data_IF_807617105649
#
_entry.id   IF_807617105649
#
_cell.length_a   1.000
_cell.length_b   1.000
_cell.length_c   1.000
_cell.angle_alpha   90.00
_cell.angle_beta   90.00
_cell.angle_gamma   90.00
#
_symmetry.space_group_name_H-M   'P 1'
#
loop_
_entity.id
_entity.type
_entity.pdbx_description
1 polymer ?
#
# COMPACT_ATOMS: atom_id res chain seq x y z
N UNK A 1 -15.01 -10.65 -1.51
CA UNK A 1 -13.62 -9.81 -1.91
C UNK A 1 -13.78 -8.82 -2.34
N UNK A 2 -13.50 -7.42 -1.27
CA UNK A 2 -13.36 -5.98 -1.88
C UNK A 2 -11.77 -5.62 -2.71
N UNK A 3 -11.67 -6.07 -3.67
CA UNK A 3 -10.42 -5.84 -4.62
C UNK A 3 -10.14 -4.07 -5.30
N UNK A 4 -8.97 -4.10 -5.55
CA UNK A 4 -8.38 -2.69 -6.25
C UNK A 4 -7.29 -3.03 -7.39
N UNK A 5 -7.74 -2.32 -8.08
CA UNK A 5 -6.40 -2.52 -9.64
C UNK A 5 -6.11 -1.32 -9.63
N UNK A 6 -4.38 -1.46 -9.06
CA UNK A 6 -3.30 -0.49 -9.06
C UNK A 6 -2.47 -1.07 -10.10
N UNK A 7 -2.38 0.66 -11.04
CA UNK A 7 -1.07 0.54 -11.84
C UNK A 7 -0.10 0.78 -11.84
N UNK A 8 1.62 -0.13 -12.06
CA UNK A 8 2.38 0.59 -12.05
C UNK A 8 2.77 1.10 -12.64
N UNK A 9 4.21 1.34 -12.93
CA UNK A 9 5.25 2.26 -13.96
C UNK A 9 5.28 1.68 -15.19
N UNK A 10 5.27 0.53 -15.11
CA UNK A 10 5.41 -0.72 -16.52
C UNK A 10 4.06 -0.45 -16.72
N UNK A 11 3.15 -0.08 -16.45
CA UNK A 11 1.80 -0.38 -17.16
C UNK A 11 1.08 -1.21 -16.66
N UNK A 12 1.75 -2.15 -15.99
CA UNK A 12 1.02 -3.49 -15.19
C UNK A 12 0.08 -3.24 -14.25
N UNK A 13 -0.77 -4.32 -14.54
CA UNK A 13 -2.05 -3.78 -13.15
C UNK A 13 -1.70 -5.02 -12.09
N UNK A 14 -1.78 -4.54 -11.03
CA UNK A 14 -2.13 -5.51 -10.21
C UNK A 14 -3.31 -5.54 -8.99
N UNK A 15 -3.58 -6.57 -8.72
CA UNK A 15 -5.22 -6.91 -7.68
C UNK A 15 -4.93 -6.73 -6.73
N UNK A 16 -5.08 -6.01 -5.72
CA UNK A 16 -4.86 -6.07 -4.26
C UNK A 16 -6.43 -6.05 -3.31
N UNK A 17 -6.49 -6.85 -2.33
CA UNK A 17 -7.39 -7.07 -1.29
C UNK A 17 -7.25 -5.71 -0.64
N UNK A 18 -8.42 -5.53 -0.38
CA UNK A 18 -8.71 -4.48 0.51
C UNK A 18 -9.19 -4.87 1.91
N UNK A 19 -8.28 -4.24 3.05
CA UNK A 19 -8.70 -4.68 4.31
C UNK A 19 -8.77 -3.54 5.01
N UNK A 20 -9.02 -3.35 6.19
CA UNK A 20 -9.50 -2.14 7.33
C UNK A 20 -8.11 -2.68 8.69
N UNK A 21 -7.55 -1.94 8.51
CA UNK A 21 -6.69 -1.85 10.02
C UNK A 21 -6.77 -2.84 10.74
N UNK A 22 -8.24 -2.99 11.68
CA UNK A 22 -8.43 -4.01 12.78
C UNK A 22 -8.62 -5.13 11.91
N UNK A 23 -7.60 -5.94 11.81
CA UNK A 23 -8.27 -7.91 11.72
C UNK A 23 -7.12 -8.68 12.31
N UNK A 24 -7.21 -9.46 11.83
CA UNK A 24 -6.14 -10.59 12.12
C UNK A 24 -5.42 -10.82 10.11
N UNK A 25 -4.44 -10.77 10.74
CA UNK A 25 -3.39 -10.68 9.29
C UNK A 25 -2.91 -12.20 9.27
N UNK A 26 -2.85 -12.57 7.94
CA UNK A 26 -2.00 -13.98 7.61
C UNK A 26 -0.12 -13.64 7.84
N UNK A 27 0.30 -14.91 8.68
CA UNK A 27 1.74 -14.68 8.64
C UNK A 27 2.65 -15.02 6.85
N UNK A 28 1.79 -14.62 6.20
CA UNK A 28 2.69 -14.28 4.54
C UNK A 28 3.09 -13.34 4.07
N UNK A 29 4.25 -13.30 3.06
CA UNK A 29 4.73 -11.93 2.34
C UNK A 29 4.17 -11.82 1.36
N UNK A 30 4.23 -10.00 1.19
CA UNK A 30 3.43 -9.34 0.16
C UNK A 30 4.11 -8.02 0.09
N UNK A 31 3.56 -7.17 -1.03
CA UNK A 31 3.69 -5.86 -0.94
C UNK A 31 1.97 -5.16 -0.06
N UNK A 32 2.04 -4.13 0.32
CA UNK A 32 0.85 -3.21 1.15
C UNK A 32 1.02 -1.68 1.15
N UNK A 33 -0.09 -1.42 0.90
CA UNK A 33 -0.05 0.09 0.66
C UNK A 33 -1.01 0.55 2.14
N UNK A 34 -1.05 1.97 2.46
CA UNK A 34 -1.88 2.52 3.53
C UNK A 34 -2.57 3.54 2.11
N UNK A 35 -3.68 3.34 2.12
CA UNK A 35 -4.78 4.27 1.08
C UNK A 35 -5.40 5.00 1.84
N UNK A 36 -5.59 6.09 1.08
CA UNK A 36 -6.72 7.50 1.64
C UNK A 36 -7.73 6.70 -0.02
N UNK A 37 -8.95 6.25 1.12
CA UNK A 37 -10.55 5.98 0.14
C UNK A 37 -10.55 7.48 -0.71
N UNK A 38 -11.77 7.42 -1.66
CA UNK A 38 -11.92 8.40 -1.85
C UNK A 38 -12.96 8.75 -1.44
N UNK A 39 -13.07 10.25 -0.58
CA UNK A 39 -14.52 10.75 0.10
C UNK A 39 -15.37 10.89 -0.41
N UNK A 40 -16.03 11.30 -2.00
CA UNK A 40 -17.07 11.08 -2.31
C UNK A 40 -17.17 10.16 -4.12
N UNK A 41 -18.53 9.63 -4.07
CA UNK A 41 -18.72 9.10 -5.32
C UNK A 41 -19.06 9.49 -6.24
N UNK A 42 -18.85 11.11 -6.49
CA UNK A 42 -19.40 12.08 -7.45
C UNK A 42 -18.57 13.34 -7.84
N UNK A 43 -17.32 13.04 -7.74
CA UNK A 43 -16.39 13.86 -8.96
C UNK A 43 -15.30 13.05 -9.34
N UNK A 44 -15.52 13.20 -10.63
CA UNK A 44 -15.12 12.71 -11.79
C UNK A 44 -13.54 11.78 -12.06
N UNK A 45 -12.60 12.40 -11.13
CA UNK A 45 -10.95 12.54 -11.46
C UNK A 45 -10.26 12.05 -10.51
N UNK A 46 -10.39 11.34 -8.84
CA UNK A 46 -9.49 10.85 -7.84
C UNK A 46 -9.84 9.32 -7.76
N UNK A 47 -9.34 8.81 -8.29
CA UNK A 47 -8.95 7.30 -7.89
C UNK A 47 -8.49 7.31 -6.33
N UNK A 48 -8.73 6.40 -5.10
CA UNK A 48 -7.72 6.28 -3.87
C UNK A 48 -6.60 6.52 -4.13
N UNK A 49 -5.55 7.03 -2.88
CA UNK A 49 -4.37 7.83 -3.20
C UNK A 49 -3.94 6.98 -2.21
N UNK A 50 -2.63 6.25 -2.30
CA UNK A 50 -1.70 5.48 -1.90
C UNK A 50 -0.68 6.68 -1.32
N UNK A 51 -0.64 6.72 -0.08
CA UNK A 51 0.17 7.62 1.04
C UNK A 51 1.41 6.62 1.70
N UNK A 52 1.55 5.45 1.22
CA UNK A 52 2.79 4.95 1.99
C UNK A 52 2.51 2.89 1.40
N UNK A 53 3.31 2.72 0.19
CA UNK A 53 3.92 1.46 -0.08
C UNK A 53 5.49 0.84 0.50
N UNK A 54 5.26 -0.28 0.92
CA UNK A 54 5.95 -1.58 1.03
C UNK A 54 6.20 -3.12 1.41
N UNK A 55 7.58 -3.48 1.24
CA UNK A 55 7.10 -5.13 1.34
C UNK A 55 7.25 -5.70 2.73
N UNK A 56 6.83 -6.83 3.00
CA UNK A 56 6.81 -7.76 3.85
C UNK A 56 7.23 -9.08 3.82
N UNK A 57 8.11 -10.12 4.42
CA UNK A 57 7.99 -11.04 4.08
C UNK A 57 6.15 -12.20 5.40
N UNK A 58 6.31 -11.47 6.02
CA UNK A 58 5.10 -11.68 7.25
C UNK A 58 4.03 -10.17 7.55
N UNK A 59 2.99 -10.05 6.64
CA UNK A 59 2.02 -9.42 7.28
C UNK A 59 1.83 -9.43 8.52
N UNK A 60 1.55 -10.10 9.30
CA UNK A 60 1.09 -10.57 10.96
C UNK A 60 2.09 -9.88 11.87
N UNK A 61 3.19 -9.84 11.39
CA UNK A 61 4.37 -9.21 12.19
C UNK A 61 4.54 -7.52 11.91
N UNK A 62 4.28 -7.16 10.55
CA UNK A 62 4.72 -6.12 10.16
C UNK A 62 3.63 -5.10 10.17
N UNK A 63 2.01 -5.31 10.04
CA UNK A 63 0.74 -4.78 10.04
C UNK A 63 0.13 -4.48 11.89
N UNK A 64 0.72 -5.51 12.61
CA UNK A 64 0.19 -5.27 14.04
C UNK A 64 0.08 -3.91 14.80
N UNK A 65 1.65 -3.42 14.61
CA UNK A 65 2.17 -2.36 15.02
C UNK A 65 3.07 -1.75 14.20
N UNK A 66 2.48 -1.29 12.97
CA UNK A 66 3.50 -0.59 11.97
C UNK A 66 3.56 1.61 12.23
N UNK A 67 4.78 1.30 12.20
CA UNK A 67 4.86 3.25 12.67
C UNK A 67 4.39 4.17 12.02
N UNK A 68 4.63 4.07 10.71
CA UNK A 68 3.67 5.34 9.28
C UNK A 68 2.29 5.00 9.51
N UNK A 69 1.74 3.63 10.24
CA UNK A 69 0.41 3.40 10.20
C UNK A 69 -0.45 4.91 10.81
N UNK A 70 -0.11 5.38 11.70
CA UNK A 70 -0.43 6.62 12.53
C UNK A 70 -0.54 8.00 11.50
N UNK A 71 1.12 8.16 11.11
CA UNK A 71 1.13 8.49 10.26
C UNK A 71 0.54 9.18 8.28
N UNK A 72 -0.15 7.53 8.34
CA UNK A 72 -0.99 7.63 6.98
C UNK A 72 -2.49 7.62 7.40
N UNK A 73 -2.80 7.57 8.36
CA UNK A 73 -4.26 7.91 9.08
C UNK A 73 -4.28 9.36 9.07
N UNK A 74 -3.30 9.95 9.91
CA UNK A 74 -3.52 11.36 10.08
C UNK A 74 -3.55 11.67 8.67
N UNK A 75 -3.22 11.71 7.59
CA UNK A 75 -3.48 11.97 6.11
C UNK A 75 -4.67 11.24 5.40
N UNK A 76 -5.59 10.53 6.16
CA UNK A 76 -6.50 10.33 5.92
C UNK A 76 -6.75 8.48 5.24
N UNK A 77 -5.66 8.03 5.55
CA UNK A 77 -5.68 6.77 5.27
C UNK A 77 -6.59 6.15 6.34
N UNK A 78 -7.70 5.12 5.40
CA UNK A 78 -8.71 4.23 6.22
C UNK A 78 -8.59 2.42 5.54
N UNK A 79 -8.06 2.48 4.61
CA UNK A 79 -7.36 0.72 3.88
C UNK A 79 -5.98 0.82 4.26
N UNK A 80 -6.11 -0.39 4.01
CA UNK A 80 -5.09 -1.46 3.41
C UNK A 80 -4.86 -1.97 2.45
N UNK A 81 -4.20 -2.39 1.57
CA UNK A 81 -4.70 -2.70 -0.09
C UNK A 81 -3.27 -3.79 0.06
N UNK A 82 -3.30 -4.71 0.06
CA UNK A 82 -2.55 -6.00 0.04
C UNK A 82 -2.24 -7.14 -1.15
N UNK A 83 -1.16 -6.84 -1.67
CA UNK A 83 -0.87 -8.20 -2.59
C UNK A 83 0.27 -9.14 -2.31
N UNK A 84 -0.41 -10.48 -2.32
CA UNK A 84 0.06 -11.51 -1.74
C UNK A 84 1.42 -11.95 -2.33
N UNK A 85 2.22 -12.15 -1.76
CA UNK A 85 3.31 -12.30 -3.04
C UNK A 85 4.54 -13.11 -1.98
N UNK A 86 5.08 -14.65 -2.36
CA UNK A 86 5.80 -15.58 -1.84
C UNK A 86 6.93 -15.00 -1.68
N UNK A 87 7.58 -15.07 -3.10
CA UNK A 87 8.94 -14.88 -3.51
C UNK A 87 9.51 -13.07 -3.25
N UNK A 88 10.62 -13.10 -2.69
CA UNK A 88 11.06 -12.19 -1.97
C UNK A 88 11.69 -11.13 -3.21
N UNK A 89 12.21 -11.63 -4.43
CA UNK A 89 12.55 -10.90 -5.81
C UNK A 89 11.46 -10.20 -6.27
N UNK A 90 9.90 -11.07 -6.55
CA UNK A 90 9.03 -10.74 -6.89
C UNK A 90 8.42 -9.57 -5.74
N UNK A 91 8.18 -9.45 -4.95
CA UNK A 91 7.69 -8.32 -4.27
C UNK A 91 8.92 -7.01 -4.57
N UNK A 92 9.95 -7.25 -4.67
CA UNK A 92 10.98 -5.83 -4.69
C UNK A 92 10.44 -5.59 -6.15
N UNK A 93 10.36 -6.59 -7.31
CA UNK A 93 10.24 -5.85 -8.44
C UNK A 93 9.06 -5.61 -8.61
N UNK A 94 7.56 -5.94 -7.79
CA UNK A 94 6.34 -4.88 -7.89
C UNK A 94 6.46 -3.85 -7.09
N UNK A 95 7.25 -4.00 -5.78
CA UNK A 95 7.41 -2.56 -5.29
C UNK A 95 7.94 -1.61 -6.04
N UNK A 96 8.72 -1.80 -6.31
CA UNK A 96 9.73 -0.97 -7.27
C UNK A 96 8.72 -0.16 -8.07
N UNK A 97 7.81 -0.76 -9.03
CA UNK A 97 6.83 -0.73 -10.57
C UNK A 97 5.70 0.12 -9.62
N UNK A 98 5.41 -0.40 -8.42
CA UNK A 98 4.45 0.45 -7.80
C UNK A 98 4.94 1.88 -7.15
N UNK A 99 6.25 1.66 -6.84
CA UNK A 99 6.71 3.24 -6.00
C UNK A 99 6.57 4.21 -7.33
N UNK A 100 7.06 3.89 -8.36
CA UNK A 100 7.37 4.87 -9.86
C UNK A 100 5.68 5.33 -10.33
N UNK A 101 4.87 4.70 -10.47
CA UNK A 101 3.62 4.86 -10.27
C UNK A 101 2.97 5.83 -9.54
N UNK A 102 2.76 5.05 -8.33
CA UNK A 102 2.26 5.84 -7.26
C UNK A 102 2.52 7.26 -6.77
N UNK A 103 4.07 7.43 -6.35
CA UNK A 103 5.09 7.74 -5.64
C UNK A 103 4.55 8.58 -4.46
N UNK A 104 4.45 7.58 -3.26
CA UNK A 104 3.68 8.00 -2.42
C UNK A 104 3.84 8.76 -1.76
N UNK A 105 3.59 9.99 -0.44
CA UNK A 105 3.84 11.05 -0.21
C UNK A 105 5.00 10.54 1.10
N UNK A 106 4.64 9.50 1.89
CA UNK A 106 5.08 8.90 3.28
C UNK A 106 6.73 8.40 2.66
N UNK A 107 6.76 7.94 1.79
CA UNK A 107 7.54 6.57 1.26
C UNK A 107 8.88 7.73 0.81
N UNK A 108 8.87 8.97 -0.06
CA UNK A 108 9.02 10.32 -0.50
C UNK A 108 9.94 11.09 0.77
N UNK A 109 9.33 10.98 2.24
CA UNK A 109 9.40 11.73 3.39
C UNK A 109 10.11 11.08 4.12
N UNK A 110 10.61 9.71 4.42
CA UNK A 110 11.41 9.04 4.43
C UNK A 110 13.02 8.70 3.96
N UNK A 111 13.26 9.45 2.73
CA UNK A 111 14.55 9.33 1.53
C UNK A 111 14.93 10.63 2.17
N UNK A 112 13.86 11.58 2.53
CA UNK A 112 14.34 13.08 2.36
C UNK A 112 15.25 13.00 4.34
N UNK A 113 15.20 12.13 4.81
CA UNK A 113 15.19 12.27 6.81
C UNK A 113 16.74 11.05 6.19
N UNK A 114 17.64 10.35 5.27
CA UNK A 114 17.93 9.72 5.76
C UNK A 114 19.19 9.87 5.00
N UNK A 115 19.11 11.36 3.71
CA UNK A 115 20.11 11.73 3.25
C UNK A 115 20.74 12.97 3.66
#
# INVERSE_FOLDING_TARGET
>A
MNTFNWQGGSGRWFEFEIARAQRDWEPIGGVYMFVKPHDQPSQDWGGPICLFAAQTADFSTTLNRHDMWQAAENLGAREIHLLTIKEDQTRERVLKDLLEAQAPILNRNMLRRVA
#
